data_IF_879844194480
#
_entry.id   IF_879844194480
#
_cell.length_a   1.000
_cell.length_b   1.000
_cell.length_c   1.000
_cell.angle_alpha   90.00
_cell.angle_beta   90.00
_cell.angle_gamma   90.00
#
_symmetry.space_group_name_H-M   'P 1'
#
loop_
_entity.id
_entity.type
_entity.pdbx_description
1 polymer ?
#
# COMPACT_ATOMS: atom_id res chain seq x y z
N UNK A 1 -85.05 -20.92 -5.68
CA UNK A 1 -85.14 -19.93 -6.75
C UNK A 1 -84.88 -18.82 -6.39
N UNK A 2 -83.95 -17.64 -6.36
CA UNK A 2 -83.40 -16.26 -6.32
C UNK A 2 -83.67 -15.63 -4.91
N UNK A 3 -83.34 -15.14 -4.25
CA UNK A 3 -81.75 -14.21 -3.91
C UNK A 3 -81.53 -13.47 -3.13
N UNK A 4 -80.59 -13.30 -2.04
CA UNK A 4 -80.50 -12.44 -0.90
C UNK A 4 -79.13 -12.48 -0.90
N UNK A 5 -78.38 -11.92 -1.25
CA UNK A 5 -77.32 -11.13 -1.22
C UNK A 5 -76.26 -10.03 -1.66
N UNK A 6 -77.31 -9.54 -0.98
CA UNK A 6 -77.01 -7.97 -1.07
C UNK A 6 -77.09 -6.74 -0.51
N UNK A 7 -77.07 -7.39 0.98
CA UNK A 7 -76.19 -6.90 2.16
C UNK A 7 -75.16 -7.24 2.95
N UNK A 8 -73.85 -7.19 1.98
CA UNK A 8 -72.83 -6.82 2.75
C UNK A 8 -71.79 -6.33 1.76
N UNK A 9 -72.20 -5.35 0.87
CA UNK A 9 -70.89 -4.57 0.57
C UNK A 9 -71.12 -3.34 1.57
N UNK A 10 -71.84 -2.52 2.51
CA UNK A 10 -71.59 -0.94 2.98
C UNK A 10 -71.44 -0.76 4.59
N UNK A 11 -70.85 -1.93 5.09
CA UNK A 11 -70.72 -2.17 6.67
C UNK A 11 -68.93 -2.09 6.53
N UNK A 12 -68.64 -2.94 5.28
CA UNK A 12 -66.80 -2.90 5.47
C UNK A 12 -65.87 -1.45 5.38
N UNK A 13 -65.90 -0.73 4.99
CA UNK A 13 -65.69 0.20 4.40
C UNK A 13 -65.19 1.16 5.85
N UNK A 14 -66.18 1.29 6.77
CA UNK A 14 -66.05 2.10 7.51
C UNK A 14 -64.77 1.61 8.86
N UNK A 15 -64.72 0.21 9.25
CA UNK A 15 -63.05 -0.15 9.68
C UNK A 15 -61.78 0.17 9.31
N UNK A 16 -61.94 0.49 7.82
CA UNK A 16 -60.88 0.63 7.21
C UNK A 16 -59.12 1.83 7.16
N UNK A 17 -60.52 3.06 7.97
CA UNK A 17 -59.76 4.16 8.47
C UNK A 17 -59.49 4.82 10.06
N UNK A 18 -59.80 3.45 10.94
CA UNK A 18 -59.07 4.33 12.11
C UNK A 18 -57.81 3.07 12.39
N UNK A 19 -57.19 1.93 11.55
CA UNK A 19 -56.32 1.57 12.00
C UNK A 19 -54.68 1.61 11.48
N UNK A 20 -54.54 3.06 10.70
CA UNK A 20 -53.45 3.30 10.52
C UNK A 20 -52.57 4.65 11.11
N UNK A 21 -53.00 5.26 12.25
CA UNK A 21 -52.70 6.01 13.14
C UNK A 21 -52.01 5.55 14.49
N UNK A 22 -51.96 4.53 14.64
CA UNK A 22 -51.28 3.82 15.84
C UNK A 22 -50.11 2.96 15.34
N UNK A 23 -49.32 2.86 14.35
CA UNK A 23 -48.23 1.94 13.99
C UNK A 23 -46.94 3.30 14.14
N UNK A 24 -47.04 4.47 14.27
CA UNK A 24 -46.46 5.76 13.79
C UNK A 24 -45.26 6.34 15.32
N UNK A 25 -45.65 5.07 16.50
CA UNK A 25 -44.35 5.29 17.29
C UNK A 25 -43.73 4.64 18.14
N UNK A 26 -43.30 4.07 16.96
CA UNK A 26 -42.34 2.91 17.46
C UNK A 26 -40.94 3.54 17.37
N UNK A 27 -39.89 4.18 17.95
CA UNK A 27 -38.78 4.11 18.54
C UNK A 27 -37.80 4.16 16.86
N UNK A 28 -37.69 5.46 16.98
CA UNK A 28 -36.44 6.25 16.05
C UNK A 28 -35.34 6.32 17.20
N UNK A 29 -34.82 4.71 17.41
CA UNK A 29 -33.40 4.63 18.32
C UNK A 29 -32.63 5.17 17.24
N UNK A 30 -31.99 6.38 17.58
CA UNK A 30 -30.75 6.83 16.87
C UNK A 30 -29.83 5.67 16.96
N UNK A 31 -29.66 5.04 15.49
CA UNK A 31 -28.45 4.21 15.02
C UNK A 31 -27.20 5.05 15.59
N UNK A 32 -26.66 4.15 16.58
CA UNK A 32 -24.86 3.92 16.82
C UNK A 32 -24.30 4.70 15.94
N UNK A 33 -23.99 5.90 16.01
CA UNK A 33 -22.91 6.67 14.78
C UNK A 33 -21.74 5.84 15.14
N UNK A 34 -21.17 5.28 13.47
CA UNK A 34 -20.36 5.03 13.58
C UNK A 34 -19.09 5.24 14.48
N UNK A 35 -18.66 5.10 15.84
CA UNK A 35 -17.50 5.58 16.81
C UNK A 35 -16.42 5.14 16.04
N UNK A 36 -15.33 5.71 15.50
CA UNK A 36 -14.10 5.42 15.35
C UNK A 36 -13.43 4.82 15.98
N UNK A 37 -13.29 3.44 15.07
CA UNK A 37 -12.67 2.32 15.84
C UNK A 37 -11.04 3.05 16.27
N UNK A 38 -10.49 3.66 15.69
CA UNK A 38 -8.95 4.32 16.34
C UNK A 38 -8.76 4.25 17.65
N UNK A 39 -9.69 4.20 18.73
CA UNK A 39 -9.91 4.20 20.19
C UNK A 39 -9.75 2.98 20.72
N UNK A 40 -10.21 1.97 19.96
CA UNK A 40 -10.76 0.84 20.49
C UNK A 40 -9.40 -0.25 20.42
N UNK A 41 -8.85 -0.27 21.75
CA UNK A 41 -7.89 -1.23 21.74
C UNK A 41 -7.52 -2.56 20.98
N UNK A 42 -8.67 -3.26 21.16
CA UNK A 42 -9.11 -4.59 20.23
C UNK A 42 -8.62 -4.14 18.52
N UNK A 43 -8.82 -3.00 17.98
CA UNK A 43 -8.57 -2.78 16.43
C UNK A 43 -7.33 -2.16 16.77
N UNK A 44 -6.58 -2.16 17.32
CA UNK A 44 -4.71 -2.05 17.61
C UNK A 44 -4.33 -3.88 17.41
N UNK A 45 -4.97 -4.17 17.97
CA UNK A 45 -3.99 -5.65 18.18
C UNK A 45 -4.45 -6.43 16.92
N UNK A 46 -5.65 -6.34 15.92
CA UNK A 46 -6.43 -6.87 14.67
C UNK A 46 -5.52 -5.78 13.92
N UNK A 47 -5.03 -5.17 13.67
CA UNK A 47 -4.17 -4.11 12.71
C UNK A 47 -3.37 -3.71 12.79
N UNK A 48 -2.55 -4.40 14.04
CA UNK A 48 -0.86 -4.30 13.96
C UNK A 48 -0.41 -5.87 13.19
N UNK A 49 -1.06 -6.50 12.45
CA UNK A 49 -1.09 -7.54 11.96
C UNK A 49 0.38 -8.73 12.72
N UNK A 50 0.43 -10.01 12.49
CA UNK A 50 2.10 -10.33 12.59
C UNK A 50 3.23 -9.38 12.68
N UNK A 51 4.05 -8.99 12.99
CA UNK A 51 5.24 -8.34 12.95
C UNK A 51 5.97 -9.45 12.73
N UNK A 52 5.82 -9.89 10.85
CA UNK A 52 6.50 -10.60 10.32
C UNK A 52 8.11 -10.24 9.96
N UNK A 53 9.16 -10.32 10.63
CA UNK A 53 10.71 -10.07 10.32
C UNK A 53 11.13 -8.62 11.24
N UNK A 54 12.77 -8.69 10.79
CA UNK A 54 13.39 -7.75 11.31
C UNK A 54 12.77 -6.31 11.17
N UNK A 55 13.20 -5.54 11.99
CA UNK A 55 12.13 -3.69 11.69
C UNK A 55 13.96 -3.50 10.21
N UNK A 56 13.05 -2.61 9.45
CA UNK A 56 13.66 -2.54 8.23
C UNK A 56 14.74 -1.71 8.10
N UNK A 57 14.60 -0.92 8.97
CA UNK A 57 15.91 0.15 9.53
C UNK A 57 17.08 -0.56 9.66
N UNK A 58 17.26 -1.95 10.28
CA UNK A 58 18.19 -2.93 10.73
C UNK A 58 18.83 -3.25 9.47
N UNK A 59 18.50 -4.62 8.87
CA UNK A 59 18.64 -5.00 7.48
C UNK A 59 18.66 -4.25 6.55
N UNK A 60 18.05 -3.37 6.26
CA UNK A 60 18.07 -2.40 4.93
C UNK A 60 19.15 -1.46 4.86
N UNK A 61 19.47 -1.42 5.92
CA UNK A 61 20.76 -0.42 6.18
C UNK A 61 22.40 -0.42 5.45
N UNK A 62 22.84 -1.72 6.00
CA UNK A 62 24.33 -2.29 5.37
C UNK A 62 24.08 -2.44 3.97
N UNK A 63 23.25 -3.40 3.59
CA UNK A 63 23.22 -3.73 2.10
C UNK A 63 22.97 -2.29 1.23
N UNK A 64 21.68 -1.17 1.82
CA UNK A 64 21.61 -0.21 1.07
C UNK A 64 22.83 0.67 0.97
N UNK A 65 23.82 0.98 2.14
CA UNK A 65 25.02 1.18 1.73
C UNK A 65 25.97 0.58 1.38
N UNK A 66 25.85 -0.51 1.11
CA UNK A 66 27.17 -1.31 0.02
C UNK A 66 26.51 -0.89 -1.81
N UNK A 67 25.34 -1.06 -1.78
CA UNK A 67 24.97 -0.52 -2.74
C UNK A 67 25.23 0.77 -3.73
N UNK A 68 25.00 1.76 -2.63
CA UNK A 68 25.27 3.34 -2.61
C UNK A 68 26.87 3.24 -2.73
N UNK A 69 27.68 2.77 -2.15
CA UNK A 69 29.23 2.80 -2.21
C UNK A 69 29.51 2.24 -3.63
N UNK A 70 29.03 1.58 -4.10
CA UNK A 70 29.16 0.95 -5.80
C UNK A 70 28.59 1.63 -6.72
N UNK A 71 27.23 2.10 -6.73
CA UNK A 71 26.96 3.38 -7.70
C UNK A 71 28.00 4.80 -7.60
N UNK A 72 28.40 5.14 -6.00
CA UNK A 72 29.40 6.56 -6.38
C UNK A 72 30.82 5.52 -7.03
N UNK A 73 31.23 4.83 -6.70
CA UNK A 73 32.30 3.58 -7.28
C UNK A 73 31.98 3.78 -8.79
N UNK A 74 31.12 3.65 -9.34
CA UNK A 74 30.65 3.66 -10.75
C UNK A 74 31.13 4.89 -11.16
N UNK A 75 30.04 5.77 -10.58
CA UNK A 75 29.67 7.23 -11.62
C UNK A 75 31.04 7.96 -11.32
N UNK A 76 32.29 7.68 -10.29
CA UNK A 76 33.54 8.29 -9.90
C UNK A 76 34.21 7.37 -11.43
N UNK A 77 34.34 6.48 -11.59
CA UNK A 77 34.78 5.88 -12.80
C UNK A 77 34.49 6.15 -13.88
N UNK A 78 33.48 6.89 -14.14
CA UNK A 78 33.44 7.27 -15.62
C UNK A 78 33.40 8.97 -15.62
N UNK A 79 34.15 9.48 -14.74
CA UNK A 79 34.36 10.82 -14.58
C UNK A 79 33.25 11.67 -14.08
N UNK A 80 31.71 11.27 -13.12
CA UNK A 80 30.98 11.61 -12.49
C UNK A 80 29.82 11.70 -12.76
N UNK A 81 29.46 11.21 -14.02
CA UNK A 81 27.98 11.36 -14.65
C UNK A 81 27.75 9.91 -16.07
N UNK A 82 26.72 9.02 -15.84
CA UNK A 82 26.22 7.98 -16.47
C UNK A 82 24.66 8.12 -16.94
N UNK A 83 24.36 7.61 -17.77
CA UNK A 83 23.18 6.61 -18.32
C UNK A 83 22.31 6.11 -17.17
N UNK A 84 21.71 5.88 -16.59
CA UNK A 84 20.64 5.10 -15.54
C UNK A 84 21.25 3.78 -16.04
N UNK A 85 20.59 3.28 -17.33
CA UNK A 85 20.79 2.21 -17.67
C UNK A 85 22.42 1.67 -17.55
N UNK A 86 22.98 2.47 -18.17
CA UNK A 86 24.77 2.25 -17.85
C UNK A 86 25.21 1.83 -16.80
N UNK A 87 25.09 2.69 -15.96
CA UNK A 87 25.07 3.00 -14.41
C UNK A 87 24.44 1.52 -14.15
N UNK A 88 23.51 1.13 -14.22
CA UNK A 88 22.80 -0.44 -13.57
C UNK A 88 23.35 -1.18 -13.72
N UNK A 89 24.35 -1.59 -14.98
CA UNK A 89 25.03 -2.61 -15.81
C UNK A 89 26.40 -2.46 -15.25
N UNK A 90 27.02 -1.40 -14.85
CA UNK A 90 28.49 -1.03 -14.39
C UNK A 90 28.39 -1.72 -12.46
N UNK A 91 27.71 -1.46 -11.89
CA UNK A 91 26.78 -1.57 -10.79
C UNK A 91 27.06 -3.18 -10.57
N UNK A 92 26.20 -3.70 -11.34
CA UNK A 92 25.94 -5.04 -11.57
C UNK A 92 27.50 -5.71 -11.55
N UNK A 93 27.95 -5.61 -12.66
CA UNK A 93 28.94 -5.79 -13.00
C UNK A 93 29.94 -6.22 -11.71
N UNK A 94 30.21 -4.68 -11.00
CA UNK A 94 30.89 -4.71 -10.32
C UNK A 94 30.57 -5.37 -8.60
N UNK A 95 29.16 -5.79 -8.39
CA UNK A 95 28.75 -6.35 -7.78
C UNK A 95 29.10 -7.80 -7.84
N UNK A 96 29.01 -8.58 -9.40
CA UNK A 96 29.64 -9.91 -9.81
C UNK A 96 30.96 -9.69 -9.23
N UNK A 97 31.85 -9.14 -9.51
CA UNK A 97 33.13 -9.19 -9.59
C UNK A 97 33.31 -9.49 -7.71
N UNK A 98 32.61 -8.64 -6.94
CA UNK A 98 32.97 -9.08 -5.71
C UNK A 98 32.24 -10.16 -4.96
N UNK A 99 31.00 -10.89 -5.61
CA UNK A 99 30.39 -11.95 -5.15
C UNK A 99 31.15 -13.15 -5.43
N UNK A 100 32.04 -13.11 -6.86
CA UNK A 100 33.32 -13.74 -7.28
C UNK A 100 33.87 -14.14 -6.43
N UNK A 101 34.46 -12.48 -5.70
CA UNK A 101 35.87 -13.08 -4.59
C UNK A 101 35.55 -13.36 -3.43
N UNK A 102 34.29 -13.38 -2.75
CA UNK A 102 33.74 -13.41 -1.86
C UNK A 102 32.87 -14.97 -1.60
N UNK A 103 32.79 -15.71 -2.72
CA UNK A 103 32.03 -16.79 -2.51
C UNK A 103 30.58 -16.96 -2.65
N UNK A 104 30.01 -15.37 -2.64
CA UNK A 104 28.20 -15.64 -2.04
C UNK A 104 27.72 -16.19 -3.64
N UNK A 105 26.38 -16.69 -2.97
CA UNK A 105 25.68 -17.41 -4.14
C UNK A 105 24.46 -16.34 -3.78
N UNK A 106 24.63 -14.91 -4.33
CA UNK A 106 22.92 -14.48 -4.01
C UNK A 106 22.47 -14.51 -5.45
N UNK A 107 20.46 -14.22 -5.34
CA UNK A 107 19.93 -14.08 -6.15
C UNK A 107 20.44 -12.78 -7.62
N UNK A 108 21.27 -13.24 -8.42
CA UNK A 108 21.40 -11.98 -9.59
C UNK A 108 20.54 -11.47 -10.37
N UNK A 109 19.16 -12.05 -10.32
CA UNK A 109 17.77 -12.05 -10.69
C UNK A 109 17.29 -10.51 -10.19
N UNK A 110 17.58 -10.52 -9.07
CA UNK A 110 17.21 -9.23 -8.20
C UNK A 110 18.05 -7.89 -8.55
N UNK A 111 19.38 -7.79 -9.03
CA UNK A 111 20.57 -7.04 -8.38
C UNK A 111 20.34 -5.83 -9.65
N UNK A 112 19.98 -5.96 -10.38
CA UNK A 112 19.45 -5.10 -11.49
C UNK A 112 18.73 -3.94 -10.53
N UNK A 113 17.83 -4.70 -10.08
CA UNK A 113 16.56 -3.88 -9.11
C UNK A 113 16.86 -2.99 -7.90
N UNK A 114 18.13 -3.74 -7.26
CA UNK A 114 18.62 -3.15 -6.42
C UNK A 114 19.78 -1.72 -6.72
N UNK A 115 20.52 -2.36 -7.80
CA UNK A 115 21.13 -1.23 -8.39
C UNK A 115 20.60 0.13 -8.54
N UNK A 116 19.31 0.02 -9.04
CA UNK A 116 18.51 1.16 -9.36
C UNK A 116 17.72 1.86 -8.10
N UNK A 117 16.95 1.15 -7.01
CA UNK A 117 16.14 1.30 -6.00
C UNK A 117 17.04 2.05 -4.91
N UNK A 118 18.12 1.84 -4.96
CA UNK A 118 19.41 2.45 -4.32
C UNK A 118 20.33 3.36 -4.75
N UNK A 119 19.84 3.93 -5.78
CA UNK A 119 20.32 5.33 -6.14
C UNK A 119 19.44 6.56 -5.51
N UNK A 120 20.70 7.76 -4.91
CA UNK A 120 20.12 8.86 -3.83
C UNK A 120 19.49 9.62 -4.71
N UNK A 121 18.23 9.82 -4.80
CA UNK A 121 17.56 11.11 -5.73
C UNK A 121 18.69 12.29 -5.73
N UNK A 122 19.38 12.62 -4.94
CA UNK A 122 20.14 14.05 -5.08
C UNK A 122 21.30 13.76 -6.52
N UNK A 123 21.46 12.48 -6.91
CA UNK A 123 22.04 12.16 -7.99
C UNK A 123 20.84 12.13 -9.76
N UNK A 124 19.83 12.26 -8.96
CA UNK A 124 19.04 11.79 -9.93
C UNK A 124 18.97 13.35 -10.95
N UNK A 125 18.56 13.65 -12.53
CA UNK A 125 18.41 14.17 -12.90
C UNK A 125 16.99 14.11 -13.63
N UNK A 126 16.09 14.93 -12.98
CA UNK A 126 14.64 14.54 -13.68
C UNK A 126 14.08 15.23 -14.96
N UNK A 127 15.29 15.75 -15.91
CA UNK A 127 14.96 16.10 -17.18
C UNK A 127 15.69 15.38 -18.25
N UNK A 128 16.76 14.63 -17.84
CA UNK A 128 17.57 13.81 -18.48
C UNK A 128 17.26 12.52 -18.39
N UNK A 129 17.97 11.68 -19.23
CA UNK A 129 18.70 10.22 -18.38
C UNK A 129 19.35 9.88 -17.54
N UNK A 130 20.57 10.87 -17.24
CA UNK A 130 21.59 11.37 -16.53
C UNK A 130 21.45 10.82 -14.96
N UNK A 131 22.43 10.33 -14.90
CA UNK A 131 22.81 10.28 -13.47
C UNK A 131 24.18 10.89 -13.31
N UNK A 132 24.18 12.12 -12.16
CA UNK A 132 25.52 12.70 -11.73
C UNK A 132 25.85 13.03 -10.88
N UNK A 133 26.74 12.49 -9.97
CA UNK A 133 27.51 12.98 -9.05
C UNK A 133 27.43 14.27 -8.74
N UNK A 134 26.56 14.40 -7.56
CA UNK A 134 26.95 15.90 -7.33
C UNK A 134 27.53 16.36 -6.40
N UNK A 135 28.56 17.85 -6.62
CA UNK A 135 29.81 17.81 -5.92
C UNK A 135 29.21 18.73 -4.76
N UNK A 136 29.48 17.56 -3.60
CA UNK A 136 29.43 18.71 -2.32
C UNK A 136 30.26 19.82 -1.90
#
# INVERSE_FOLDING_TARGET
MATSRHLWHAHAERVARARWRRCRRAARRPRPLYQDSSEDALYHRFTRGPVLGPSPAEVGGAEAKAWRALVVAALQGAGGALPWQELRDEVVQRRRQKARESGSIEDESLWAYMALAHIPDAFLSHSDEMVRLVPN
#
